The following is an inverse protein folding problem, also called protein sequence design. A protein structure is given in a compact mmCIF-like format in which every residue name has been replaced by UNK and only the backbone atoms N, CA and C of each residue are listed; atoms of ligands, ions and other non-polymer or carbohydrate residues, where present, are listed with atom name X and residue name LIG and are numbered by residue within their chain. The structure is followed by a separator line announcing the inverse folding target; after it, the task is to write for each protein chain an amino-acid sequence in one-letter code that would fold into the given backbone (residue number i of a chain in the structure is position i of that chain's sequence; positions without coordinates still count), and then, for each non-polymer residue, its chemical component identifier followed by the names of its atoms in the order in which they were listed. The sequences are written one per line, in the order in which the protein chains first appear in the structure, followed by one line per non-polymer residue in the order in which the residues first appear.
data_IF_613058136702
#
_entry.id   IF_613058136702
#
_cell.length_a   1.000
_cell.length_b   1.000
_cell.length_c   1.000
_cell.angle_alpha   90.00
_cell.angle_beta   90.00
_cell.angle_gamma   90.00
#
_symmetry.space_group_name_H-M   'P 1'
#
loop_
_entity.id
_entity.type
_entity.pdbx_description
1 polymer ?
#
# COMPACT_ATOMS: atom_id res chain seq x y z
N UNK A 1 5.14 23.84 4.86
CA UNK A 1 6.20 24.24 3.41
C UNK A 1 7.27 25.32 4.61
N UNK A 2 7.79 24.91 4.99
CA UNK A 2 8.79 25.81 6.09
C UNK A 2 10.40 26.11 5.33
N UNK A 3 10.25 28.05 5.21
CA UNK A 3 11.44 28.49 5.58
C UNK A 3 12.77 27.86 5.46
N UNK A 4 13.13 27.31 3.87
CA UNK A 4 14.37 26.98 3.58
C UNK A 4 15.12 27.88 3.59
N UNK A 5 16.10 28.89 4.15
CA UNK A 5 16.72 29.41 3.09
C UNK A 5 18.32 28.96 2.49
N UNK A 6 18.45 29.02 1.42
CA UNK A 6 19.66 27.84 0.97
C UNK A 6 20.32 29.46 0.34
N UNK A 7 21.21 29.45 1.43
CA UNK A 7 21.89 31.10 1.42
C UNK A 7 23.41 30.39 1.37
N UNK A 8 23.92 29.20 1.15
CA UNK A 8 25.42 28.97 1.23
C UNK A 8 25.58 28.11 -0.19
N UNK A 9 26.21 28.66 -1.58
CA UNK A 9 27.04 28.08 -2.56
C UNK A 9 27.55 26.84 -2.48
N UNK A 10 27.44 26.11 -3.10
CA UNK A 10 29.24 24.94 -2.98
C UNK A 10 29.04 24.72 -4.76
N UNK A 11 30.16 24.74 -5.48
CA UNK A 11 30.21 24.56 -6.71
C UNK A 11 30.97 22.94 -6.72
N UNK A 12 31.03 22.07 -7.69
CA UNK A 12 31.01 20.50 -7.46
C UNK A 12 31.75 20.64 -9.44
N UNK A 13 32.47 19.51 -9.52
CA UNK A 13 33.01 19.16 -10.52
C UNK A 13 32.42 17.58 -10.83
N UNK A 14 32.34 17.36 -12.04
CA UNK A 14 31.60 15.84 -12.36
C UNK A 14 32.43 15.73 -13.73
N UNK A 15 32.51 14.28 -13.60
CA UNK A 15 32.67 13.34 -14.65
C UNK A 15 31.55 13.79 -15.73
N UNK A 16 31.68 13.61 -17.27
CA UNK A 16 30.25 13.82 -18.19
C UNK A 16 29.44 12.74 -17.69
N UNK A 17 29.56 11.14 -17.45
CA UNK A 17 29.32 9.95 -16.83
C UNK A 17 28.17 10.48 -15.51
N UNK A 18 28.60 11.04 -14.84
CA UNK A 18 28.10 11.60 -13.46
C UNK A 18 27.35 12.67 -13.38
N UNK A 19 27.50 13.82 -14.72
CA UNK A 19 26.24 14.51 -14.78
C UNK A 19 25.58 13.81 -15.89
N UNK A 20 25.64 13.32 -16.44
CA UNK A 20 24.82 12.73 -16.83
C UNK A 20 23.43 11.61 -16.40
N UNK A 21 24.30 10.91 -15.27
CA UNK A 21 23.34 10.34 -14.26
C UNK A 21 22.53 10.93 -13.19
N UNK A 22 23.45 12.09 -13.18
CA UNK A 22 22.72 13.11 -11.95
C UNK A 22 20.92 13.82 -12.66
N UNK A 23 21.60 14.26 -14.39
CA UNK A 23 20.41 14.39 -14.82
C UNK A 23 19.25 13.70 -14.87
N UNK A 24 19.54 12.22 -15.22
CA UNK A 24 18.75 11.52 -15.53
C UNK A 24 17.88 10.72 -13.96
N UNK A 25 18.47 10.79 -12.95
CA UNK A 25 18.17 10.54 -11.73
C UNK A 25 17.00 11.76 -10.88
N UNK A 26 17.48 12.99 -11.02
CA UNK A 26 16.70 13.83 -10.77
C UNK A 26 15.25 14.08 -11.79
N UNK A 27 15.45 14.19 -12.86
CA UNK A 27 14.63 13.76 -14.34
C UNK A 27 13.15 12.50 -13.25
N UNK A 28 14.03 11.39 -13.38
CA UNK A 28 13.24 10.41 -12.61
C UNK A 28 12.25 10.39 -11.64
N UNK A 29 12.95 11.06 -10.69
CA UNK A 29 12.78 12.09 -9.98
C UNK A 29 11.54 13.18 -9.25
N UNK A 30 11.14 13.79 -10.78
CA UNK A 30 10.72 14.69 -11.28
C UNK A 30 11.20 15.93 -10.23
N UNK A 31 12.20 16.48 -9.86
CA UNK A 31 12.53 17.24 -9.28
C UNK A 31 13.90 17.51 -9.86
N UNK A 32 14.11 19.36 -9.56
CA UNK A 32 15.56 19.87 -10.21
C UNK A 32 16.72 19.18 -9.48
N UNK A 33 17.99 19.03 -10.55
CA UNK A 33 19.46 18.39 -9.50
C UNK A 33 20.11 18.98 -8.36
N UNK A 34 19.41 20.40 -7.78
CA UNK A 34 19.53 21.23 -6.59
C UNK A 34 18.33 20.39 -5.69
N UNK A 35 17.92 20.02 -5.89
CA UNK A 35 16.76 19.36 -4.97
C UNK A 35 17.25 17.54 -4.88
N UNK A 36 17.16 17.39 -5.97
CA UNK A 36 17.94 15.61 -5.85
C UNK A 36 19.14 15.63 -5.56
N UNK A 37 19.99 16.57 -5.22
CA UNK A 37 21.38 16.81 -4.31
C UNK A 37 21.03 16.65 -2.83
N UNK A 38 20.07 17.73 -2.70
CA UNK A 38 19.71 18.16 -1.44
C UNK A 38 19.13 16.76 -0.98
N UNK A 39 18.47 16.22 -1.40
CA UNK A 39 17.24 15.07 -0.99
C UNK A 39 18.27 13.33 -1.00
N UNK A 40 19.45 13.65 -1.67
CA UNK A 40 20.47 12.27 -1.33
C UNK A 40 21.04 12.65 -0.21
N UNK A 41 21.39 13.98 0.32
CA UNK A 41 22.45 14.60 1.65
C UNK A 41 21.58 14.50 2.83
N UNK A 42 20.07 14.54 2.75
CA UNK A 42 19.42 14.87 3.71
C UNK A 42 18.74 13.03 4.80
N UNK A 43 18.83 11.89 3.20
CA UNK A 43 18.68 10.50 3.94
C UNK A 43 17.08 10.74 4.95
N UNK A 44 16.31 11.55 5.02
CA UNK A 44 15.38 11.38 5.65
C UNK A 44 13.95 10.44 4.99
N UNK A 45 13.34 9.57 6.07
CA UNK A 45 12.76 8.70 5.12
C UNK A 45 11.07 9.65 4.71
N UNK A 46 11.00 10.81 5.27
CA UNK A 46 10.00 11.91 5.15
C UNK A 46 10.13 12.29 3.79
N UNK A 47 11.42 12.30 3.18
CA UNK A 47 11.78 13.16 1.61
C UNK A 47 11.42 11.99 0.24
N UNK A 48 11.30 10.89 0.44
CA UNK A 48 11.36 9.85 -0.40
C UNK A 48 9.32 9.88 -0.75
N UNK A 49 8.77 10.72 -1.91
CA UNK A 49 7.65 10.47 -2.05
C UNK A 49 6.94 8.99 -2.30
N UNK A 50 7.58 7.67 -2.51
CA UNK A 50 6.96 6.86 -3.14
C UNK A 50 7.11 5.69 -1.96
N UNK A 51 7.92 6.06 -0.89
CA UNK A 51 7.54 5.85 0.60
C UNK A 51 6.46 5.97 1.51
N UNK A 52 6.36 7.59 1.11
CA UNK A 52 5.06 8.01 1.86
C UNK A 52 4.04 7.09 1.06
N UNK A 53 3.68 7.07 -0.05
CA UNK A 53 2.65 6.63 -1.05
C UNK A 53 2.09 4.97 0.06
N UNK A 54 3.49 4.30 -0.57
CA UNK A 54 3.54 2.87 0.58
C UNK A 54 3.05 3.08 1.97
N UNK A 55 3.49 3.89 2.70
CA UNK A 55 3.09 3.88 4.12
C UNK A 55 1.59 4.07 4.23
N UNK A 56 1.20 5.15 3.03
CA UNK A 56 -0.67 5.74 3.72
C UNK A 56 -1.18 4.37 2.67
N UNK A 57 -0.98 3.54 1.71
CA UNK A 57 -1.60 2.23 1.73
C UNK A 57 -1.50 1.25 2.64
N UNK A 58 -0.48 1.25 3.71
CA UNK A 58 -0.27 -0.02 4.76
C UNK A 58 -1.50 0.30 5.57
N UNK A 59 -1.40 1.99 6.20
CA UNK A 59 -2.09 2.11 6.88
C UNK A 59 -3.68 2.32 6.56
N UNK A 60 -4.15 2.51 5.45
CA UNK A 60 -5.43 2.17 5.10
C UNK A 60 -5.89 0.63 4.81
N UNK A 61 -4.75 -0.19 4.52
CA UNK A 61 -5.01 -1.68 4.24
C UNK A 61 -5.06 -2.32 6.24
N UNK A 62 -4.58 -1.55 6.98
CA UNK A 62 -4.83 -1.96 8.27
C UNK A 62 -6.39 -1.25 8.69
N UNK A 63 -6.62 -0.02 8.25
CA UNK A 63 -8.26 0.48 8.57
C UNK A 63 -8.72 -0.67 8.27
N UNK A 64 -8.73 -0.90 6.68
CA UNK A 64 -9.83 -1.77 6.10
C UNK A 64 -9.82 -3.23 7.24
N UNK A 65 -8.83 -3.63 7.65
CA UNK A 65 -8.58 -4.82 8.87
C UNK A 65 -8.81 -4.43 10.11
N UNK A 66 -8.91 -3.63 10.66
CA UNK A 66 -9.80 -3.15 11.79
C UNK A 66 -11.15 -3.25 11.23
N UNK A 67 -11.70 -2.61 10.28
CA UNK A 67 -13.32 -2.67 9.87
C UNK A 67 -14.05 -4.08 10.01
N UNK A 68 -13.01 -4.58 9.36
CA UNK A 68 -13.74 -6.38 9.50
C UNK A 68 -13.60 -6.61 10.40
N UNK A 69 -12.59 -6.40 11.60
CA UNK A 69 -12.50 -7.14 12.69
C UNK A 69 -13.74 -6.54 13.85
N UNK A 70 -14.42 -5.24 13.72
CA UNK A 70 -15.24 -5.08 14.02
C UNK A 70 -16.16 -5.40 13.85
N UNK A 71 -16.83 -5.40 12.49
CA UNK A 71 -17.83 -6.23 11.94
C UNK A 71 -17.73 -7.69 12.25
N UNK A 72 -17.30 -8.64 12.15
CA UNK A 72 -17.06 -9.97 13.33
C UNK A 72 -17.74 -9.66 14.46
N UNK A 73 -16.98 -8.70 15.10
CA UNK A 73 -17.11 -8.93 16.42
C UNK A 73 -18.84 -8.31 16.69
N UNK A 74 -19.24 -7.29 16.25
CA UNK A 74 -20.62 -6.91 16.52
C UNK A 74 -21.64 -7.82 15.87
N UNK A 75 -21.12 -8.57 14.74
CA UNK A 75 -21.95 -9.84 14.43
C UNK A 75 -22.48 -10.75 15.11
N UNK A 76 -21.17 -11.17 15.55
CA UNK A 76 -21.26 -12.57 16.78
C UNK A 76 -21.56 -11.79 18.20
N UNK A 77 -21.30 -10.68 18.69
CA UNK A 77 -21.66 -9.59 20.11
C UNK A 77 -23.46 -9.42 19.74
N UNK A 78 -23.72 -9.17 18.57
CA UNK A 78 -25.38 -8.42 18.19
C UNK A 78 -26.32 -10.02 17.61
N UNK A 79 -25.85 -11.13 17.89
CA UNK A 79 -26.64 -12.68 17.79
C UNK A 79 -27.19 -12.52 16.36
N UNK A 80 -26.90 -11.61 15.26
CA UNK A 80 -27.30 -11.30 14.19
C UNK A 80 -27.64 -12.40 13.24
N UNK A 81 -27.49 -13.77 13.03
CA UNK A 81 -27.88 -14.71 12.42
C UNK A 81 -28.59 -15.55 13.79
N UNK A 82 -29.66 -15.66 14.09
CA UNK A 82 -30.97 -16.78 14.17
C UNK A 82 -30.40 -18.00 14.13
N UNK A 83 -30.14 -18.75 15.03
CA UNK A 83 -30.62 -20.37 14.46
C UNK A 83 -30.56 -20.78 12.92
N UNK A 84 -31.57 -20.23 12.53
CA UNK A 84 -32.43 -20.37 11.46
C UNK A 84 -31.89 -20.24 10.56
N UNK A 85 -31.31 -18.79 10.22
CA UNK A 85 -30.30 -18.45 9.35
C UNK A 85 -28.34 -19.12 9.59
N UNK A 86 -28.58 -19.82 10.30
CA UNK A 86 -27.34 -20.59 10.77
C UNK A 86 -27.74 -21.71 9.88
N UNK A 87 -28.70 -22.50 9.54
CA UNK A 87 -29.16 -23.85 9.30
C UNK A 87 -29.45 -23.58 7.88
N UNK A 88 -30.19 -22.85 7.66
CA UNK A 88 -29.86 -22.19 6.01
C UNK A 88 -28.53 -22.23 5.11
N UNK A 89 -27.10 -21.33 6.25
CA UNK A 89 -26.32 -21.26 5.63
C UNK A 89 -25.32 -22.24 5.39
N UNK A 90 -25.84 -23.53 6.27
CA UNK A 90 -25.61 -24.75 6.38
C UNK A 90 -25.40 -25.46 5.19
N UNK A 91 -27.04 -25.43 4.82
CA UNK A 91 -27.89 -25.86 4.00
C UNK A 91 -27.38 -25.37 2.61
N UNK A 92 -27.09 -24.56 2.33
CA UNK A 92 -26.38 -23.88 1.21
C UNK A 92 -25.11 -24.12 0.90
N UNK A 93 -24.49 -23.79 2.20
CA UNK A 93 -22.89 -24.80 1.75
C UNK A 93 -22.77 -25.98 1.70
N UNK A 94 -23.66 -27.17 1.92
CA UNK A 94 -23.91 -28.16 1.24
C UNK A 94 -23.84 -28.46 -0.33
N UNK A 95 -25.34 -28.02 -0.58
CA UNK A 95 -25.36 -27.63 -1.78
C UNK A 95 -24.53 -27.07 -2.68
N UNK A 96 -23.82 -26.06 -2.51
CA UNK A 96 -22.28 -26.03 -3.34
C UNK A 96 -22.08 -27.01 -2.92
N UNK A 97 -21.24 -27.32 -2.24
CA UNK A 97 -20.40 -28.68 -2.10
C UNK A 97 -20.67 -29.74 -3.25
N UNK A 98 -21.96 -30.22 -3.00
CA UNK A 98 -22.60 -31.06 -4.03
C UNK A 98 -22.46 -31.03 -5.65
N UNK A 99 -22.73 -29.91 -5.60
CA UNK A 99 -22.61 -28.92 -7.23
C UNK A 99 -21.00 -29.43 -7.12
N UNK A 100 -20.00 -28.71 -6.44
CA UNK A 100 -18.72 -29.08 -6.87
C UNK A 100 -18.05 -29.98 -7.07
N UNK A 101 -18.65 -31.48 -6.29
CA UNK A 101 -18.33 -32.55 -6.47
C UNK A 101 -19.00 -33.42 -7.71
N UNK A 102 -20.06 -32.81 -8.22
CA UNK A 102 -20.51 -33.77 -9.62
C UNK A 102 -19.95 -33.25 -10.74
N UNK A 103 -19.34 -31.99 -10.74
CA UNK A 103 -18.11 -31.08 -11.30
C UNK A 103 -17.45 -32.16 -11.52
N UNK A 104 -16.74 -32.38 -10.08
CA UNK A 104 -15.43 -32.70 -10.42
C UNK A 104 -14.89 -34.31 -10.09
N UNK A 105 -16.21 -35.17 -10.20
CA UNK A 105 -16.59 -36.40 -10.69
C UNK A 105 -16.72 -36.32 -12.27
N UNK A 106 -17.56 -35.75 -12.43
CA UNK A 106 -17.61 -35.75 -14.10
C UNK A 106 -16.63 -35.42 -15.07
N UNK A 107 -15.28 -34.82 -14.54
CA UNK A 107 -14.02 -34.06 -14.69
C UNK A 107 -12.80 -35.10 -14.92
N UNK A 108 -13.17 -36.40 -14.01
CA UNK A 108 -12.44 -37.50 -14.13
C UNK A 108 -12.65 -38.49 -15.10
#
# INVERSE_FOLDING_TARGET
MSDKNYSVRKTLRLTPEQAQMLAYKSKEANMSEAEYLRLMISQKPKDYPKLRGLCKELINEINRIGVNINQIVYNHNCDFYSTDDKLRLISYLKSITKAVKEVTEKWQ
#
